data_IF_361807512480
#
_entry.id   IF_361807512480
#
_cell.length_a   1.000
_cell.length_b   1.000
_cell.length_c   1.000
_cell.angle_alpha   90.00
_cell.angle_beta   90.00
_cell.angle_gamma   90.00
#
_symmetry.space_group_name_H-M   'P 1'
#
loop_
_entity.id
_entity.type
_entity.pdbx_description
1 polymer ?
#
# COMPACT_ATOMS: atom_id res chain seq x y z
N UNK A 1 -18.54 33.25 -9.48
CA UNK A 1 -17.41 34.56 -9.10
C UNK A 1 -16.07 33.56 -9.02
N UNK A 2 -15.05 33.85 -9.74
CA UNK A 2 -13.50 32.77 -9.87
C UNK A 2 -12.62 33.67 -8.89
N UNK A 3 -12.29 32.71 -8.31
CA UNK A 3 -11.50 32.33 -7.11
C UNK A 3 -9.87 32.90 -7.49
N UNK A 4 -9.58 34.32 -7.32
CA UNK A 4 -8.46 34.64 -7.77
C UNK A 4 -7.38 33.92 -6.73
N UNK A 5 -6.68 32.70 -7.12
CA UNK A 5 -5.40 32.22 -6.83
C UNK A 5 -4.48 32.92 -6.02
N UNK A 6 -3.99 33.44 -4.98
CA UNK A 6 -2.85 34.16 -4.23
C UNK A 6 -2.03 33.25 -5.27
N UNK A 7 -1.08 33.53 -6.47
CA UNK A 7 0.25 33.11 -7.28
C UNK A 7 1.23 33.77 -6.37
N UNK A 8 1.05 34.42 -5.26
CA UNK A 8 2.42 35.32 -4.77
C UNK A 8 3.19 33.67 -4.08
N UNK A 9 4.19 33.63 -4.70
CA UNK A 9 5.34 33.46 -3.47
C UNK A 9 5.63 33.76 -2.23
N UNK A 10 5.53 32.45 -1.51
CA UNK A 10 5.80 32.83 -0.19
C UNK A 10 7.27 33.75 -0.12
N UNK A 11 7.01 34.82 0.73
CA UNK A 11 7.64 35.97 0.83
C UNK A 11 7.58 36.46 2.18
N UNK A 12 8.58 36.42 3.07
CA UNK A 12 8.64 37.01 4.13
C UNK A 12 9.73 38.37 4.34
N UNK A 13 8.95 39.58 5.20
CA UNK A 13 9.86 40.57 5.11
C UNK A 13 11.17 40.40 5.98
N UNK A 14 11.04 39.55 6.92
CA UNK A 14 12.55 39.58 7.46
C UNK A 14 13.44 38.31 7.13
N UNK A 15 13.43 38.05 5.53
CA UNK A 15 13.92 36.96 5.30
C UNK A 15 15.00 36.69 5.26
N UNK A 16 15.80 36.50 5.36
CA UNK A 16 17.68 36.02 5.20
C UNK A 16 18.13 35.45 4.16
N UNK A 17 17.06 34.83 3.53
CA UNK A 17 17.52 33.94 2.37
C UNK A 17 16.12 34.10 0.76
N UNK A 18 16.58 33.85 -0.52
CA UNK A 18 16.25 33.95 -1.40
C UNK A 18 16.46 32.64 -2.01
N UNK A 19 15.43 31.51 -1.83
CA UNK A 19 15.19 30.78 -2.98
C UNK A 19 14.52 30.92 -4.64
N UNK A 20 15.50 30.89 -5.41
CA UNK A 20 15.44 31.17 -6.54
C UNK A 20 15.03 29.61 -7.55
N UNK A 21 14.05 29.28 -8.03
CA UNK A 21 13.62 28.11 -8.88
C UNK A 21 14.22 28.37 -9.98
N UNK A 22 13.82 26.94 -10.32
CA UNK A 22 14.31 26.93 -11.93
C UNK A 22 13.31 27.82 -12.80
N UNK A 23 12.34 27.87 -12.70
CA UNK A 23 11.46 28.90 -13.14
C UNK A 23 11.50 30.31 -12.63
N UNK A 24 12.57 30.47 -12.13
CA UNK A 24 13.29 31.87 -11.92
C UNK A 24 11.96 32.54 -10.99
N UNK A 25 11.08 31.90 -10.14
CA UNK A 25 10.48 32.23 -9.28
C UNK A 25 11.44 32.68 -7.83
N UNK A 26 10.83 33.41 -7.10
CA UNK A 26 11.62 33.98 -5.84
C UNK A 26 11.17 33.82 -4.81
N UNK A 27 11.33 32.60 -3.74
CA UNK A 27 10.72 32.50 -2.10
C UNK A 27 11.48 33.28 -1.21
N UNK A 28 10.97 34.24 -0.84
CA UNK A 28 11.60 34.89 0.53
C UNK A 28 11.80 34.24 1.75
N UNK A 29 12.73 33.49 2.60
CA UNK A 29 12.75 32.13 3.45
C UNK A 29 13.71 32.67 4.28
N UNK A 30 13.56 31.69 5.26
CA UNK A 30 14.59 31.92 6.37
C UNK A 30 15.61 30.87 6.87
N UNK A 31 16.69 30.84 6.89
CA UNK A 31 18.22 30.14 6.78
C UNK A 31 18.01 29.19 7.96
N UNK A 32 17.54 29.46 9.13
CA UNK A 32 17.01 28.61 10.41
C UNK A 32 16.43 27.58 10.70
N UNK A 33 15.32 28.06 9.63
CA UNK A 33 13.70 27.12 9.33
C UNK A 33 14.28 26.22 8.73
N UNK A 34 15.12 26.45 7.59
CA UNK A 34 15.64 25.60 6.96
C UNK A 34 16.32 24.87 7.12
N UNK A 35 17.27 25.35 7.86
CA UNK A 35 18.65 24.50 8.32
C UNK A 35 17.84 23.64 9.57
N UNK A 36 17.12 23.48 10.49
CA UNK A 36 16.62 23.23 11.45
C UNK A 36 15.68 21.54 10.64
N UNK A 37 15.31 21.94 9.52
CA UNK A 37 14.50 20.60 8.61
C UNK A 37 15.27 20.46 8.13
N UNK A 38 16.25 20.33 7.60
CA UNK A 38 17.28 19.90 6.09
C UNK A 38 18.65 19.69 6.34
N UNK A 39 19.27 18.92 6.34
CA UNK A 39 20.56 18.78 6.55
C UNK A 39 21.35 18.84 5.43
N UNK A 40 20.84 19.26 4.10
CA UNK A 40 21.75 20.11 2.76
C UNK A 40 21.43 21.51 3.15
N UNK A 41 20.40 21.86 3.88
CA UNK A 41 20.79 23.22 3.82
C UNK A 41 21.62 23.91 4.90
N UNK A 42 21.28 22.56 6.07
CA UNK A 42 21.86 23.54 7.16
C UNK A 42 23.57 23.02 6.54
N UNK A 43 24.24 22.14 5.91
CA UNK A 43 25.30 22.31 5.33
C UNK A 43 25.67 23.27 4.66
N UNK A 44 25.02 23.65 3.41
CA UNK A 44 24.93 24.59 2.67
C UNK A 44 25.39 25.88 3.16
N UNK A 45 24.50 26.39 4.62
CA UNK A 45 24.92 27.69 5.13
C UNK A 45 26.07 27.56 6.18
N UNK A 46 26.12 26.23 6.56
CA UNK A 46 27.68 26.47 6.96
C UNK A 46 28.77 26.44 6.71
N UNK A 47 29.21 26.06 5.47
CA UNK A 47 30.05 26.43 4.04
C UNK A 47 30.24 28.18 4.00
N UNK A 48 28.59 28.63 3.85
CA UNK A 48 28.56 30.10 3.69
C UNK A 48 29.15 30.78 4.82
N UNK A 49 29.20 30.42 5.62
CA UNK A 49 29.48 30.88 7.43
C UNK A 49 31.26 31.11 7.20
N UNK A 50 31.92 29.78 6.54
CA UNK A 50 33.37 29.41 6.76
C UNK A 50 34.06 30.10 5.44
N UNK A 51 33.13 30.46 4.07
CA UNK A 51 33.42 30.98 2.94
C UNK A 51 32.83 32.21 3.00
N UNK A 52 32.60 32.89 2.80
CA UNK A 52 31.70 34.32 2.64
C UNK A 52 31.85 34.32 1.33
N UNK A 53 30.69 34.43 0.74
CA UNK A 53 30.54 34.85 -0.70
C UNK A 53 31.32 36.18 -1.06
N UNK A 54 32.47 36.28 -1.79
CA UNK A 54 33.21 37.60 -2.15
C UNK A 54 32.18 38.24 -2.56
N UNK A 55 31.54 39.48 -2.03
CA UNK A 55 30.90 40.50 -2.32
C UNK A 55 31.54 40.86 -3.45
N UNK A 56 30.70 40.94 -4.77
CA UNK A 56 31.28 41.70 -5.97
C UNK A 56 31.11 43.12 -5.10
N UNK A 57 32.39 44.01 -4.83
CA UNK A 57 32.83 44.94 -4.83
C UNK A 57 32.10 46.31 -5.82
N UNK A 58 30.82 46.44 -5.88
CA UNK A 58 30.26 47.40 -6.59
C UNK A 58 30.16 48.75 -5.42
N UNK A 59 31.60 49.47 -5.61
CA UNK A 59 31.67 50.78 -4.97
C UNK A 59 30.25 51.24 -4.04
N UNK A 60 30.31 51.51 -2.77
CA UNK A 60 30.08 52.74 -2.04
C UNK A 60 28.51 52.86 -1.90
N UNK A 61 28.36 52.01 -0.54
CA UNK A 61 27.42 53.08 -0.06
C UNK A 61 27.31 52.29 1.54
N UNK A 62 27.71 53.00 2.72
CA UNK A 62 27.16 52.45 4.66
C UNK A 62 25.66 52.01 4.24
N UNK A 63 24.96 51.25 3.84
CA UNK A 63 23.68 51.35 4.63
C UNK A 63 23.74 49.24 5.46
N UNK A 64 23.65 48.94 6.66
CA UNK A 64 23.62 47.67 6.90
C UNK A 64 22.66 46.83 6.83
N UNK A 65 21.59 47.02 5.79
CA UNK A 65 20.63 45.69 5.78
C UNK A 65 22.26 44.43 5.25
N UNK A 66 21.71 43.47 5.96
CA UNK A 66 22.38 42.49 5.05
C UNK A 66 21.28 42.19 4.30
N UNK A 67 21.96 42.52 3.16
CA UNK A 67 20.99 41.91 2.03
C UNK A 67 20.63 40.13 1.95
N UNK A 68 19.50 39.98 1.66
CA UNK A 68 18.81 38.24 1.93
C UNK A 68 20.02 37.34 0.43
N UNK A 69 20.61 36.18 1.29
CA UNK A 69 21.67 35.79 0.58
C UNK A 69 20.41 34.62 -1.03
N UNK A 70 20.91 35.11 -1.83
CA UNK A 70 20.22 34.44 -2.94
C UNK A 70 20.78 33.08 -3.21
N UNK A 71 20.03 31.78 -3.09
CA UNK A 71 20.82 30.58 -3.99
C UNK A 71 19.72 29.76 -5.32
N UNK A 72 20.46 29.77 -5.88
CA UNK A 72 19.14 29.45 -7.37
C UNK A 72 19.38 27.15 -7.15
N UNK A 73 18.55 26.74 -6.92
CA UNK A 73 17.84 25.45 -7.66
C UNK A 73 17.42 25.13 -8.86
N UNK A 74 17.39 24.01 -8.78
CA UNK A 74 16.57 22.79 -9.87
C UNK A 74 15.39 22.50 -10.22
N UNK A 75 14.44 22.82 -9.18
CA UNK A 75 13.44 22.53 -8.64
C UNK A 75 12.91 23.26 -9.48
N UNK A 76 11.35 23.21 -9.89
CA UNK A 76 9.83 24.05 -10.14
C UNK A 76 9.26 25.02 -8.76
N UNK A 77 9.43 26.02 -9.29
CA UNK A 77 8.25 27.08 -8.23
C UNK A 77 7.07 26.21 -7.57
N UNK A 78 6.48 25.59 -8.35
CA UNK A 78 5.49 24.45 -7.96
C UNK A 78 5.96 23.40 -6.61
N UNK A 79 6.74 22.74 -6.87
CA UNK A 79 7.36 21.91 -5.79
C UNK A 79 7.85 22.41 -4.72
N UNK A 80 8.48 23.35 -4.76
CA UNK A 80 9.54 24.18 -3.80
C UNK A 80 8.13 25.13 -2.93
N UNK A 81 7.15 25.37 -3.46
CA UNK A 81 5.89 26.02 -2.94
C UNK A 81 5.24 25.49 -1.98
N UNK A 82 5.14 24.03 -2.72
CA UNK A 82 4.43 23.13 -1.70
C UNK A 82 4.96 22.62 -0.40
N UNK A 83 6.50 22.69 -0.91
CA UNK A 83 7.36 21.80 0.51
C UNK A 83 7.71 23.19 1.69
N UNK A 84 7.50 24.19 0.97
CA UNK A 84 7.82 25.28 2.20
C UNK A 84 6.38 25.83 2.90
N UNK A 85 5.32 25.39 2.30
CA UNK A 85 4.21 25.26 2.89
C UNK A 85 3.66 24.28 4.13
N UNK A 86 4.71 23.40 3.85
CA UNK A 86 4.58 22.22 4.86
C UNK A 86 5.56 22.74 5.81
N UNK A 87 6.77 23.30 5.29
CA UNK A 87 7.85 23.96 6.63
C UNK A 87 7.07 24.70 7.31
N UNK A 88 6.56 25.58 6.55
CA UNK A 88 5.45 26.91 7.62
C UNK A 88 4.89 26.58 7.85
N UNK A 89 4.24 25.61 7.95
CA UNK A 89 2.53 25.42 8.70
C UNK A 89 1.31 25.71 7.74
N UNK A 90 1.77 26.89 6.05
CA UNK A 90 0.88 27.23 5.76
C UNK A 90 -0.15 26.35 4.97
N UNK A 91 -1.55 26.83 4.62
CA UNK A 91 -2.31 25.95 4.46
C UNK A 91 -1.57 25.11 2.79
N UNK A 92 -2.03 23.52 3.11
CA UNK A 92 -2.06 22.50 2.18
C UNK A 92 -2.48 22.95 0.33
N UNK A 93 -1.57 22.79 -0.46
CA UNK A 93 -2.67 22.85 -1.73
C UNK A 93 -4.00 22.42 -1.68
N UNK A 94 -4.80 22.77 -2.60
CA UNK A 94 -6.27 22.42 -2.35
C UNK A 94 -6.28 21.02 -3.24
N UNK A 95 -5.56 20.95 -4.23
CA UNK A 95 -5.45 19.42 -5.38
C UNK A 95 -4.18 19.49 -5.39
N UNK A 96 -3.25 18.32 -4.92
CA UNK A 96 -2.15 17.73 -5.14
C UNK A 96 -2.17 16.53 -5.89
N UNK A 97 -1.60 16.32 -7.39
CA UNK A 97 -1.92 15.35 -8.52
C UNK A 97 -0.55 14.42 -7.57
N UNK A 98 -0.70 13.06 -8.27
CA UNK A 98 0.54 11.99 -8.19
C UNK A 98 1.97 12.55 -8.44
N UNK A 99 2.18 12.92 -9.56
CA UNK A 99 3.27 13.34 -10.02
C UNK A 99 3.67 14.75 -9.09
N UNK A 100 2.96 15.43 -8.19
CA UNK A 100 3.73 16.90 -7.46
C UNK A 100 4.44 15.50 -6.10
N UNK A 101 3.27 14.79 -5.95
CA UNK A 101 3.57 14.12 -4.54
C UNK A 101 5.24 12.98 -5.04
N UNK A 102 5.32 12.99 -6.32
CA UNK A 102 6.18 12.12 -6.73
C UNK A 102 7.61 13.08 -6.46
N UNK A 103 7.39 14.27 -7.16
CA UNK A 103 8.42 15.41 -6.71
C UNK A 103 8.80 15.98 -5.66
N UNK A 104 7.67 16.02 -4.90
CA UNK A 104 7.93 16.56 -3.49
C UNK A 104 8.93 15.37 -2.44
N UNK A 105 8.35 14.13 -2.82
CA UNK A 105 9.33 13.03 -1.86
C UNK A 105 10.63 13.12 -3.14
N UNK A 106 10.97 13.44 -3.81
CA UNK A 106 12.49 13.17 -4.05
C UNK A 106 12.89 14.27 -4.26
N UNK A 107 12.61 15.49 -3.93
CA UNK A 107 13.19 16.90 -3.23
C UNK A 107 13.19 16.82 -1.55
N UNK A 108 12.05 16.30 -1.14
CA UNK A 108 12.36 16.11 0.69
C UNK A 108 13.75 14.58 0.57
N UNK A 109 14.15 13.95 -0.28
CA UNK A 109 14.87 13.24 -0.20
C UNK A 109 16.17 14.08 -0.57
N UNK A 110 16.15 14.49 -1.62
CA UNK A 110 17.26 15.58 -2.10
C UNK A 110 18.01 16.71 -1.05
N UNK A 111 16.88 17.03 -0.60
CA UNK A 111 17.03 17.85 0.18
C UNK A 111 17.31 17.66 2.30
N UNK A 112 17.32 16.05 1.98
CA UNK A 112 17.63 15.69 3.45
C UNK A 112 15.89 16.50 4.21
N UNK A 113 15.24 16.70 3.80
CA UNK A 113 14.28 17.30 4.59
C UNK A 113 13.27 16.22 5.40
N UNK A 114 13.86 16.53 7.29
CA UNK A 114 13.41 15.59 8.09
C UNK A 114 11.98 15.92 9.30
N UNK A 115 11.40 14.87 9.76
CA UNK A 115 10.01 15.95 10.65
C UNK A 115 8.97 15.79 10.05
N UNK A 116 9.19 15.98 8.29
CA UNK A 116 7.85 16.17 7.51
C UNK A 116 7.38 14.75 6.89
N UNK A 117 8.12 13.44 7.20
CA UNK A 117 7.60 12.36 6.41
C UNK A 117 5.87 11.69 6.79
N UNK A 118 5.35 12.41 7.92
CA UNK A 118 4.20 11.62 8.57
C UNK A 118 3.47 12.88 7.86
N UNK A 119 3.28 13.64 8.00
CA UNK A 119 2.31 14.92 7.24
C UNK A 119 1.74 14.29 5.47
N UNK A 120 3.30 14.44 5.12
CA UNK A 120 3.35 13.86 3.59
C UNK A 120 2.59 12.09 3.23
N UNK A 121 3.02 11.60 4.08
CA UNK A 121 2.07 10.31 4.41
C UNK A 121 0.92 10.19 3.90
N UNK A 122 0.32 11.28 5.03
CA UNK A 122 -1.39 11.68 5.56
C UNK A 122 -1.60 12.20 4.29
N UNK A 123 -0.98 13.28 3.80
CA UNK A 123 -1.29 14.28 2.71
C UNK A 123 -1.58 13.50 1.41
N UNK A 124 -0.68 12.19 1.24
CA UNK A 124 -0.29 11.07 0.18
C UNK A 124 -1.95 10.91 0.00
N UNK A 125 -2.59 9.49 1.50
CA UNK A 125 -3.40 8.83 1.79
C UNK A 125 -4.49 9.82 1.57
N UNK A 126 -4.73 11.50 1.58
CA UNK A 126 -5.99 11.99 1.75
C UNK A 126 -6.36 12.16 0.31
N UNK A 127 -5.29 12.36 -0.18
CA UNK A 127 -5.10 12.82 -1.94
C UNK A 127 -5.10 11.55 -3.33
N UNK A 128 -4.55 10.71 -3.12
CA UNK A 128 -4.49 9.25 -4.13
C UNK A 128 -5.41 8.60 -3.40
N UNK A 129 -6.00 8.38 -5.12
CA UNK A 129 -6.74 6.60 -4.95
C UNK A 129 -5.41 5.63 -5.17
N UNK A 130 -5.50 5.03 -4.06
CA UNK A 130 -4.23 3.81 -4.24
C UNK A 130 -4.46 2.50 -5.19
N UNK A 131 -6.36 2.44 -5.63
CA UNK A 131 -6.64 1.59 -6.32
C UNK A 131 -6.20 2.09 -7.38
N UNK A 132 -5.26 2.87 -8.14
CA UNK A 132 -5.86 3.31 -9.67
C UNK A 132 -4.26 2.90 -9.82
N UNK A 133 -3.29 2.85 -9.23
CA UNK A 133 -1.94 2.19 -9.60
C UNK A 133 -1.27 1.20 -8.37
N UNK A 134 -1.20 0.27 -7.93
CA UNK A 134 -0.94 0.06 -6.87
C UNK A 134 0.84 -0.30 -6.64
N UNK A 135 0.72 -1.16 -7.91
CA UNK A 135 2.10 -1.53 -8.62
C UNK A 135 3.31 -0.32 -8.25
N UNK A 136 2.68 0.96 -9.34
CA UNK A 136 4.07 2.24 -9.12
C UNK A 136 4.07 3.24 -7.64
N UNK A 137 2.77 2.69 -6.94
CA UNK A 137 2.69 3.48 -6.08
C UNK A 137 3.34 2.76 -4.61
N UNK A 138 3.41 1.50 -4.80
CA UNK A 138 4.31 0.51 -3.57
C UNK A 138 5.77 0.85 -4.64
N UNK A 139 5.81 1.06 -5.17
CA UNK A 139 7.46 1.11 -6.10
C UNK A 139 8.18 2.21 -5.25
N UNK A 140 7.51 3.41 -5.44
CA UNK A 140 7.70 4.57 -4.84
C UNK A 140 7.63 4.87 -3.35
N UNK A 141 7.03 3.80 -2.52
CA UNK A 141 6.63 4.06 -1.28
C UNK A 141 8.33 3.30 -0.34
N UNK A 142 8.23 2.29 -1.68
CA UNK A 142 9.64 1.38 -1.03
C UNK A 142 10.98 2.27 -1.62
N UNK A 143 10.69 3.14 -2.71
CA UNK A 143 11.96 3.91 -2.84
C UNK A 143 12.32 5.19 -1.81
N UNK A 144 11.22 5.72 -1.31
CA UNK A 144 11.27 6.58 -0.48
C UNK A 144 10.81 6.12 0.77
N UNK A 145 11.22 4.92 1.41
CA UNK A 145 10.55 4.04 2.86
C UNK A 145 9.43 4.62 3.58
N UNK A 146 8.57 5.14 2.87
CA UNK A 146 7.44 5.32 3.17
C UNK A 146 6.16 4.59 3.20
N UNK A 147 6.63 3.38 4.92
CA UNK A 147 6.40 2.36 5.22
C UNK A 147 4.82 2.59 5.35
N UNK A 148 3.74 3.64 5.88
CA UNK A 148 2.66 3.55 5.97
C UNK A 148 1.74 3.41 4.54
N UNK A 149 2.60 4.17 3.81
CA UNK A 149 1.82 4.07 1.91
C UNK A 149 2.54 2.34 1.73
N UNK A 150 3.42 1.97 2.11
CA UNK A 150 3.57 0.74 1.55
C UNK A 150 2.69 -0.52 2.27
N UNK A 151 2.42 -0.58 3.79
CA UNK A 151 1.83 -0.74 4.74
C UNK A 151 -0.02 -1.28 4.08
N UNK A 152 -0.71 -0.10 3.57
CA UNK A 152 -1.92 0.43 3.24
C UNK A 152 -2.02 -0.29 2.26
N UNK A 153 -0.86 -0.50 0.82
CA UNK A 153 -0.95 -1.20 -0.17
C UNK A 153 -0.62 -2.67 -0.47
N UNK A 154 -0.03 -3.17 0.59
CA UNK A 154 0.06 -4.13 0.79
C UNK A 154 -0.85 -5.55 0.36
N UNK A 155 -2.66 -5.46 0.88
CA UNK A 155 -3.20 -6.35 0.53
C UNK A 155 -3.31 -6.27 -1.07
N UNK A 156 -2.98 -5.04 -2.32
CA UNK A 156 -3.36 -5.01 -3.68
C UNK A 156 -2.13 -5.64 -4.38
N UNK A 157 -1.12 -5.27 -3.11
CA UNK A 157 0.26 -5.79 -4.27
C UNK A 157 0.22 -7.56 -3.70
N UNK A 158 -0.01 -8.16 -2.65
CA UNK A 158 0.11 -9.56 -2.32
C UNK A 158 -0.80 -10.52 -3.27
N UNK A 159 -1.77 -9.44 -3.74
CA UNK A 159 -2.75 -10.50 -4.82
C UNK A 159 -2.70 -10.25 -6.23
N UNK A 160 -1.43 -9.28 -5.97
CA UNK A 160 -1.23 -9.02 -7.47
C UNK A 160 -0.44 -10.33 -8.58
N UNK A 161 -0.72 -10.50 -9.53
CA UNK A 161 -0.21 -11.79 -10.25
C UNK A 161 1.09 -11.10 -11.17
N UNK A 162 2.48 -10.99 -10.64
CA UNK A 162 2.83 -10.47 -11.55
C UNK A 162 3.17 -11.11 -12.98
N UNK A 163 2.85 -12.37 -13.21
CA UNK A 163 2.57 -13.11 -14.60
C UNK A 163 1.59 -12.73 -15.30
N UNK A 164 0.37 -11.53 -14.85
CA UNK A 164 -0.17 -11.89 -16.02
C UNK A 164 0.03 -10.50 -15.90
N UNK A 165 0.69 -9.01 -15.53
CA UNK A 165 0.78 -7.56 -15.71
C UNK A 165 1.43 -7.63 -17.32
N UNK A 166 0.05 -6.57 -17.69
CA UNK A 166 0.89 -6.11 -19.23
C UNK A 166 2.07 -5.10 -18.82
N UNK A 167 2.41 -5.10 -20.46
CA UNK A 167 3.60 -4.08 -20.30
C UNK A 167 3.70 -2.52 -20.18
N UNK A 168 2.34 -1.99 -20.40
CA UNK A 168 1.47 -0.94 -20.00
C UNK A 168 1.66 -0.48 -18.55
N UNK A 169 1.63 -0.93 -17.54
CA UNK A 169 2.15 -1.33 -15.87
C UNK A 169 3.25 -1.33 -15.67
N UNK A 170 4.35 -1.47 -16.66
CA UNK A 170 5.38 -1.36 -16.03
C UNK A 170 6.18 -0.29 -16.06
N UNK A 171 5.80 1.29 -15.22
CA UNK A 171 6.32 2.31 -15.01
C UNK A 171 7.49 2.34 -14.87
N UNK A 172 8.42 3.41 -14.62
CA UNK A 172 10.05 3.61 -14.47
C UNK A 172 9.88 2.95 -12.75
N UNK A 173 8.80 4.00 -12.41
CA UNK A 173 9.45 3.89 -10.61
C UNK A 173 9.36 2.64 -10.17
N UNK A 174 9.09 1.23 -11.09
CA UNK A 174 9.04 0.10 -10.64
C UNK A 174 10.13 -0.74 -10.63
N UNK A 175 11.80 0.42 -11.50
CA UNK A 175 12.89 0.02 -11.15
C UNK A 175 13.18 0.02 -9.56
N UNK A 176 12.49 0.53 -9.10
CA UNK A 176 13.21 0.85 -7.85
C UNK A 176 12.98 -0.58 -6.95
N UNK A 177 11.80 -1.05 -7.44
CA UNK A 177 11.71 -2.81 -6.63
C UNK A 177 13.09 -3.69 -6.70
N UNK A 178 13.47 -3.85 -5.84
CA UNK A 178 14.68 -4.73 -6.36
C UNK A 178 14.09 -6.23 -6.15
N UNK A 179 14.50 -7.21 -6.28
CA UNK A 179 14.38 -8.54 -6.59
C UNK A 179 13.92 -9.36 -5.50
N UNK A 180 14.28 -8.68 -4.31
CA UNK A 180 14.49 -9.05 -3.09
C UNK A 180 12.81 -8.66 -2.35
N UNK A 181 12.77 -7.83 -2.95
CA UNK A 181 11.19 -6.92 -2.10
C UNK A 181 10.23 -7.84 -3.42
N UNK A 182 10.15 -8.50 -4.53
CA UNK A 182 9.15 -9.03 -5.51
C UNK A 182 9.54 -10.26 -4.68
N UNK A 183 10.69 -10.95 -4.56
CA UNK A 183 10.34 -12.23 -3.72
C UNK A 183 9.71 -12.51 -2.80
N UNK A 184 10.16 -11.53 -1.62
CA UNK A 184 9.61 -11.06 -0.50
C UNK A 184 7.48 -11.32 -0.15
N UNK A 185 7.39 -10.39 -1.71
CA UNK A 185 5.57 -10.22 -1.64
C UNK A 185 4.93 -11.72 -2.34
N UNK A 186 6.08 -12.27 -2.91
CA UNK A 186 5.59 -13.63 -3.67
C UNK A 186 5.93 -14.54 -2.66
N UNK A 187 6.22 -14.58 -1.63
CA UNK A 187 6.27 -15.24 -0.20
C UNK A 187 4.91 -15.03 0.38
N UNK A 188 4.81 -13.50 0.53
CA UNK A 188 3.56 -13.26 1.75
C UNK A 188 2.51 -14.00 0.68
N UNK A 189 2.08 -14.06 -0.63
CA UNK A 189 1.09 -14.29 -1.10
C UNK A 189 0.92 -15.92 -1.01
N UNK A 190 2.34 -16.77 -1.15
CA UNK A 190 1.88 -18.16 -0.97
C UNK A 190 1.83 -18.62 0.43
N UNK A 191 2.49 -17.73 1.65
CA UNK A 191 2.05 -17.74 3.23
C UNK A 191 0.54 -17.58 3.25
N UNK A 192 0.06 -16.61 2.73
CA UNK A 192 -1.19 -16.32 3.15
C UNK A 192 -1.84 -17.66 2.23
N UNK A 193 -1.98 -17.95 0.69
CA UNK A 193 -2.06 -19.11 0.31
C UNK A 193 -2.86 -20.63 1.22
N UNK A 194 -1.52 -20.42 1.55
CA UNK A 194 -1.28 -21.59 2.62
C UNK A 194 -2.41 -21.46 3.66
N UNK A 195 -2.89 -20.32 4.26
CA UNK A 195 -3.39 -20.13 5.55
C UNK A 195 -5.04 -20.26 5.06
N UNK A 196 -5.13 -20.06 3.94
CA UNK A 196 -6.84 -19.90 3.45
C UNK A 196 -6.90 -21.07 3.16
N UNK A 197 -6.07 -21.71 2.70
CA UNK A 197 -6.57 -23.46 2.67
C UNK A 197 -6.80 -24.38 3.73
N UNK A 198 -5.34 -24.15 4.72
CA UNK A 198 -5.65 -24.58 6.00
C UNK A 198 -7.36 -24.28 6.66
N UNK A 199 -7.32 -22.88 6.93
CA UNK A 199 -9.02 -22.69 7.21
C UNK A 199 -10.41 -22.77 6.41
N UNK A 200 -10.17 -23.05 4.96
CA UNK A 200 -10.82 -24.02 4.40
C UNK A 200 -10.97 -25.44 4.59
N UNK A 201 -10.04 -25.77 4.52
CA UNK A 201 -9.96 -27.73 5.06
C UNK A 201 -10.27 -28.46 6.48
N UNK A 202 -10.39 -27.18 7.24
CA UNK A 202 -10.12 -27.30 8.52
C UNK A 202 -11.77 -26.90 8.97
N UNK A 203 -12.60 -26.08 7.68
CA UNK A 203 -13.90 -25.90 8.55
C UNK A 203 -14.76 -26.18 8.46
N UNK A 204 -15.84 -26.27 9.68
CA UNK A 204 -16.78 -27.12 10.32
C UNK A 204 -17.81 -27.07 9.66
N UNK A 205 -18.60 -27.91 9.15
CA UNK A 205 -19.88 -28.13 8.59
C UNK A 205 -20.76 -29.13 9.11
N UNK A 206 -21.42 -27.65 10.00
CA UNK A 206 -22.38 -28.39 10.83
C UNK A 206 -23.03 -29.49 10.58
N UNK A 207 -23.11 -30.70 11.46
CA UNK A 207 -24.02 -32.01 11.23
C UNK A 207 -25.05 -32.11 11.33
N UNK A 208 -25.67 -31.00 12.02
CA UNK A 208 -27.19 -30.94 12.68
C UNK A 208 -27.84 -30.18 11.63
N UNK A 209 -27.81 -29.81 10.81
CA UNK A 209 -28.75 -28.98 9.52
C UNK A 209 -29.19 -30.21 8.31
N UNK A 210 -28.33 -31.26 8.52
CA UNK A 210 -28.80 -32.63 7.81
C UNK A 210 -30.30 -32.91 7.63
N UNK A 211 -31.24 -32.02 7.18
CA UNK A 211 -32.40 -32.64 6.79
C UNK A 211 -32.28 -33.28 4.96
N UNK A 212 -31.21 -33.10 4.45
CA UNK A 212 -31.18 -33.42 3.08
C UNK A 212 -30.28 -34.91 2.94
N UNK A 213 -31.01 -35.88 2.51
CA UNK A 213 -30.80 -37.46 2.44
C UNK A 213 -29.65 -36.92 1.10
N UNK A 214 -28.17 -37.08 1.49
CA UNK A 214 -27.29 -36.90 -0.20
C UNK A 214 -26.89 -38.27 -0.67
N UNK A 215 -27.14 -38.47 -1.74
CA UNK A 215 -26.22 -39.78 -2.66
C UNK A 215 -24.96 -39.94 -2.12
N UNK A 216 -24.64 -38.33 -2.09
CA UNK A 216 -22.55 -38.87 -2.01
C UNK A 216 -22.36 -39.22 -1.23
N UNK A 217 -23.23 -39.59 0.44
CA UNK A 217 -22.73 -39.75 2.02
C UNK A 217 -23.16 -41.23 2.04
N UNK A 218 -23.78 -41.66 1.33
CA UNK A 218 -23.90 -43.48 1.39
C UNK A 218 -24.94 -43.66 2.54
N UNK A 219 -25.72 -42.45 2.83
CA UNK A 219 -27.07 -42.76 3.97
C UNK A 219 -27.82 -43.47 3.13
N UNK A 220 -27.98 -44.77 3.96
CA UNK A 220 -29.76 -45.45 3.77
C UNK A 220 -30.63 -44.38 3.83
N UNK A 221 -31.99 -44.54 2.89
CA UNK A 221 -32.66 -44.04 3.16
C UNK A 221 -33.58 -44.37 4.60
N UNK A 222 -33.75 -43.17 5.46
CA UNK A 222 -34.24 -42.75 6.69
C UNK A 222 -32.89 -43.36 8.04
N UNK A 223 -31.68 -43.03 7.91
CA UNK A 223 -31.02 -43.60 8.49
C UNK A 223 -30.47 -41.76 9.53
N UNK A 224 -30.91 -41.87 10.67
CA UNK A 224 -30.58 -40.88 11.41
C UNK A 224 -29.24 -41.62 12.69
N UNK A 225 -27.78 -41.04 12.26
CA UNK A 225 -27.01 -41.67 12.89
C UNK A 225 -27.44 -40.98 14.73
N UNK A 226 -26.66 -41.56 15.44
CA UNK A 226 -27.06 -41.90 17.18
C UNK A 226 -25.90 -40.25 17.15
N UNK A 227 -25.64 -39.52 18.36
CA UNK A 227 -25.19 -38.34 18.54
C UNK A 227 -23.68 -38.45 18.51
N UNK A 228 -23.24 -39.77 19.27
CA UNK A 228 -22.14 -40.61 19.32
C UNK A 228 -21.42 -40.76 18.02
N UNK A 229 -21.96 -41.26 17.16
CA UNK A 229 -21.57 -41.75 16.08
C UNK A 229 -21.02 -40.29 14.92
N UNK A 230 -21.82 -39.36 15.00
CA UNK A 230 -21.48 -37.92 14.51
C UNK A 230 -20.37 -37.49 15.18
N UNK A 231 -19.52 -37.98 16.34
CA UNK A 231 -18.64 -37.35 16.86
C UNK A 231 -17.12 -38.26 16.33
N UNK A 232 -17.51 -39.31 16.01
CA UNK A 232 -16.42 -40.40 15.08
C UNK A 232 -16.25 -40.58 13.87
N UNK A 233 -17.19 -39.57 13.41
CA UNK A 233 -17.60 -39.70 11.43
C UNK A 233 -16.01 -38.91 11.31
N UNK A 234 -15.05 -39.22 10.61
CA UNK A 234 -13.78 -38.09 10.14
C UNK A 234 -14.90 -37.21 9.20
N UNK A 235 -14.26 -35.74 9.35
CA UNK A 235 -15.07 -34.89 9.27
C UNK A 235 -15.24 -34.35 8.30
N UNK A 236 -14.79 -35.65 7.38
CA UNK A 236 -14.82 -35.07 5.68
C UNK A 236 -15.17 -36.52 5.24
N UNK A 237 -16.63 -37.08 6.11
CA UNK A 237 -17.29 -38.15 4.84
C UNK A 237 -17.86 -37.54 3.58
N UNK A 238 -17.15 -36.90 2.78
CA UNK A 238 -16.95 -36.95 1.24
C UNK A 238 -18.38 -36.45 1.09
N UNK A 239 -18.62 -35.17 1.09
CA UNK A 239 -19.84 -34.28 0.47
C UNK A 239 -18.68 -34.32 -1.13
N UNK A 240 -19.12 -34.81 -2.53
CA UNK A 240 -18.57 -34.60 -3.84
C UNK A 240 -18.91 -32.98 -3.91
N UNK A 241 -19.58 -32.07 -3.41
CA UNK A 241 -19.36 -30.61 -4.09
C UNK A 241 -18.55 -29.98 -3.57
N UNK A 242 -18.06 -30.27 -1.91
CA UNK A 242 -17.35 -29.97 -1.16
C UNK A 242 -15.69 -30.25 -1.25
N UNK A 243 -15.87 -31.53 -1.94
CA UNK A 243 -14.56 -32.34 -2.80
C UNK A 243 -14.22 -30.95 -3.57
N UNK A 244 -15.49 -30.62 -4.78
CA UNK A 244 -15.05 -29.81 -5.92
C UNK A 244 -14.44 -28.38 -5.24
N UNK A 245 -15.24 -27.96 -4.54
CA UNK A 245 -15.06 -26.67 -4.03
C UNK A 245 -13.65 -26.49 -3.49
N UNK A 246 -13.06 -27.42 -2.79
CA UNK A 246 -11.48 -27.50 -2.12
C UNK A 246 -10.65 -27.00 -3.23
N UNK A 247 -10.81 -28.24 -4.49
CA UNK A 247 -9.70 -28.30 -5.50
C UNK A 247 -9.93 -27.19 -6.45
N UNK A 248 -11.32 -26.43 -6.49
CA UNK A 248 -11.30 -25.09 -7.31
C UNK A 248 -10.68 -24.01 -6.33
N UNK A 249 -10.98 -24.36 -5.05
CA UNK A 249 -10.07 -23.17 -4.26
C UNK A 249 -8.83 -23.36 -3.89
N UNK A 250 -8.00 -24.08 -4.28
CA UNK A 250 -6.79 -24.51 -4.34
C UNK A 250 -5.96 -24.08 -5.30
N UNK A 251 -6.48 -24.05 -6.50
CA UNK A 251 -6.07 -23.44 -7.78
C UNK A 251 -6.81 -22.28 -8.18
N UNK A 252 -7.50 -21.63 -7.10
CA UNK A 252 -7.85 -20.01 -7.13
C UNK A 252 -6.72 -19.45 -6.81
N UNK A 253 -6.44 -19.85 -5.26
CA UNK A 253 -5.90 -19.30 -4.28
C UNK A 253 -4.39 -19.14 -4.70
N UNK A 254 -3.81 -19.81 -5.72
CA UNK A 254 -2.47 -19.61 -6.23
C UNK A 254 -2.00 -18.42 -6.85
N UNK A 255 -3.76 -18.46 -7.73
CA UNK A 255 -3.59 -16.95 -8.68
C UNK A 255 -4.03 -15.45 -7.51
N UNK A 256 -4.51 -16.10 -6.79
CA UNK A 256 -5.31 -14.72 -6.11
C UNK A 256 -5.58 -15.65 -4.43
N UNK A 257 -4.47 -15.08 -3.73
CA UNK A 257 -4.84 -15.70 -2.37
C UNK A 257 -5.25 -14.49 -1.31
N UNK A 258 -6.87 -14.18 -1.49
CA UNK A 258 -7.52 -13.61 -0.92
C UNK A 258 -8.93 -14.15 -0.80
N UNK A 259 -9.91 -13.83 -0.05
CA UNK A 259 -10.98 -13.91 0.56
C UNK A 259 -11.97 -14.15 -1.13
N UNK A 260 -11.76 -13.80 -2.34
CA UNK A 260 -12.77 -14.28 -3.15
C UNK A 260 -12.79 -15.63 -3.15
N UNK A 261 -11.90 -16.18 -3.23
CA UNK A 261 -12.20 -18.11 -2.92
C UNK A 261 -13.24 -18.59 -2.22
N UNK A 262 -14.07 -17.45 -1.53
CA UNK A 262 -14.87 -18.34 -0.82
C UNK A 262 -16.70 -17.41 -1.48
N UNK A 263 -16.33 -16.58 -3.01
CA UNK A 263 -17.41 -16.09 -3.22
C UNK A 263 -17.98 -16.92 -4.26
N UNK A 264 -19.22 -16.55 -4.90
CA UNK A 264 -19.92 -17.26 -5.19
C UNK A 264 -20.11 -18.13 -6.45
N UNK A 265 -18.83 -17.57 -7.17
CA UNK A 265 -18.29 -18.13 -8.56
C UNK A 265 -17.88 -19.41 -8.26
N UNK A 266 -17.14 -19.21 -7.49
CA UNK A 266 -16.10 -20.38 -7.28
C UNK A 266 -17.19 -21.75 -6.53
N UNK A 267 -18.64 -21.86 -5.94
CA UNK A 267 -19.50 -22.59 -5.45
C UNK A 267 -20.33 -22.75 -6.49
N UNK A 268 -20.76 -21.84 -7.40
CA UNK A 268 -21.43 -22.25 -8.68
C UNK A 268 -20.43 -23.03 -9.16
N UNK A 269 -19.58 -22.72 -9.90
CA UNK A 269 -18.00 -23.85 -10.58
C UNK A 269 -18.27 -25.28 -9.33
N UNK A 270 -18.35 -25.48 -8.13
CA UNK A 270 -18.18 -26.52 -7.82
C UNK A 270 -19.64 -27.09 -7.71
N UNK A 271 -20.59 -26.73 -7.97
CA UNK A 271 -22.07 -26.98 -7.77
C UNK A 271 -21.75 -27.77 -8.98
N UNK A 272 -21.80 -27.06 -10.31
CA UNK A 272 -22.26 -27.36 -11.40
C UNK A 272 -21.37 -28.70 -11.84
N UNK A 273 -19.92 -28.75 -11.27
CA UNK A 273 -19.24 -29.80 -11.69
C UNK A 273 -19.46 -31.02 -10.49
N UNK A 274 -20.34 -30.85 -9.53
CA UNK A 274 -20.60 -31.72 -8.29
C UNK A 274 -21.70 -32.52 -9.63
N UNK A 275 -21.71 -34.43 -9.19
CA UNK A 275 -22.53 -35.16 -10.05
C UNK A 275 -23.64 -35.54 -8.76
N UNK A 276 -23.61 -34.56 -8.22
CA UNK A 276 -24.73 -34.46 -6.87
C UNK A 276 -25.94 -33.39 -6.94
N UNK A 277 -27.07 -33.51 -6.83
CA UNK A 277 -28.34 -33.15 -7.28
C UNK A 277 -28.50 -31.84 -6.26
N UNK A 278 -28.14 -31.95 -4.92
CA UNK A 278 -28.32 -31.41 -4.05
C UNK A 278 -27.18 -30.54 -3.61
N UNK A 279 -26.21 -30.55 -4.68
CA UNK A 279 -24.87 -29.55 -4.58
C UNK A 279 -25.11 -27.97 -4.44
N UNK A 280 -26.15 -27.17 -4.79
CA UNK A 280 -26.37 -25.87 -4.72
C UNK A 280 -26.88 -25.62 -3.22
N UNK A 281 -28.08 -26.73 -2.91
CA UNK A 281 -28.50 -26.50 -1.44
C UNK A 281 -27.74 -26.31 -0.70
N UNK A 282 -26.35 -27.96 -0.36
CA UNK A 282 -25.83 -28.13 0.01
C UNK A 282 -24.46 -26.82 0.40
N UNK A 283 -24.23 -26.30 -0.58
CA UNK A 283 -22.98 -25.30 -0.76
C UNK A 283 -23.66 -24.40 -0.25
N UNK A 284 -25.00 -23.38 -0.66
CA UNK A 284 -25.43 -22.23 -0.71
C UNK A 284 -26.32 -22.40 0.74
N UNK A 285 -26.81 -23.34 1.14
CA UNK A 285 -27.86 -22.86 2.05
C UNK A 285 -27.36 -23.82 3.31
N UNK A 286 -26.24 -24.97 3.53
CA UNK A 286 -26.31 -25.98 4.42
C UNK A 286 -24.95 -25.38 4.70
N UNK A 287 -23.94 -24.44 3.87
CA UNK A 287 -22.70 -24.18 4.24
C UNK A 287 -22.57 -22.55 4.46
N UNK A 288 -23.83 -22.21 4.59
CA UNK A 288 -23.79 -20.66 4.67
C UNK A 288 -23.29 -20.36 5.94
N UNK A 289 -23.20 -20.62 6.97
CA UNK A 289 -22.62 -20.29 8.53
C UNK A 289 -21.31 -20.54 8.41
N UNK A 290 -21.16 -21.73 7.44
CA UNK A 290 -19.76 -22.08 7.63
C UNK A 290 -19.16 -20.99 6.71
N UNK A 291 -19.50 -20.63 5.60
CA UNK A 291 -19.24 -19.40 4.52
C UNK A 291 -18.74 -17.77 5.31
N UNK A 292 -19.15 -17.48 6.02
CA UNK A 292 -19.36 -16.86 6.61
C UNK A 292 -18.78 -16.55 7.95
N UNK A 293 -18.27 -18.14 8.99
CA UNK A 293 -17.20 -18.04 9.59
C UNK A 293 -15.80 -17.81 9.09
N UNK A 294 -16.04 -18.71 7.93
CA UNK A 294 -14.59 -18.25 6.99
C UNK A 294 -14.48 -17.12 6.42
N UNK A 295 -15.16 -15.99 5.96
CA UNK A 295 -15.24 -14.79 5.98
C UNK A 295 -14.41 -13.81 7.02
N UNK A 296 -14.71 -13.89 7.66
CA UNK A 296 -14.44 -13.45 8.77
C UNK A 296 -12.85 -13.90 9.38
N UNK A 297 -12.67 -15.49 9.19
CA UNK A 297 -10.97 -15.50 9.49
C UNK A 297 -10.53 -15.12 8.48
N UNK A 298 -10.89 -15.38 7.41
CA UNK A 298 -9.94 -14.94 5.95
C UNK A 298 -9.27 -13.76 5.84
N UNK A 299 -10.46 -12.78 5.97
CA UNK A 299 -10.21 -11.19 5.97
C UNK A 299 -9.33 -10.58 7.30
N UNK A 300 -9.32 -11.62 8.56
CA UNK A 300 -8.83 -11.46 9.84
C UNK A 300 -7.02 -11.80 9.49
N UNK A 301 -7.17 -12.82 8.28
CA UNK A 301 -5.32 -12.91 7.86
C UNK A 301 -4.55 -11.65 7.99
N UNK A 302 -3.09 -12.12 8.27
CA UNK A 302 -2.08 -11.07 7.67
C UNK A 302 -1.61 -10.85 6.68
N UNK A 303 -1.14 -9.65 6.14
CA UNK A 303 -1.13 -9.55 5.03
C UNK A 303 0.84 -9.30 4.61
N UNK A 304 1.33 -9.14 5.76
CA UNK A 304 2.74 -9.25 6.23
C UNK A 304 3.12 -10.36 7.01
N UNK A 305 4.22 -10.96 6.12
CA UNK A 305 5.16 -12.29 6.43
C UNK A 305 6.79 -11.18 6.89
N UNK A 306 6.88 -10.46 7.50
CA UNK A 306 8.23 -9.83 7.32
C UNK A 306 9.32 -10.58 8.48
N UNK A 307 8.88 -10.92 9.52
CA UNK A 307 9.44 -11.88 10.78
C UNK A 307 9.62 -13.36 10.11
N UNK A 308 9.06 -13.78 9.66
CA UNK A 308 8.59 -15.52 9.41
C UNK A 308 9.90 -15.20 7.91
N UNK A 309 10.07 -14.48 6.69
CA UNK A 309 10.57 -14.40 5.68
C UNK A 309 12.22 -13.94 6.50
N UNK A 310 12.37 -13.37 7.27
CA UNK A 310 13.97 -12.33 7.48
C UNK A 310 14.32 -13.94 8.75
N UNK A 311 13.51 -14.86 8.95
CA UNK A 311 13.72 -16.00 10.00
C UNK A 311 14.08 -17.16 8.58
N UNK A 312 13.52 -17.20 7.63
CA UNK A 312 14.22 -18.18 6.80
C UNK A 312 15.10 -17.73 6.10
N UNK A 313 15.32 -16.71 5.77
CA UNK A 313 16.55 -15.78 5.12
C UNK A 313 18.06 -15.75 5.96
N UNK A 314 17.54 -15.71 7.45
CA UNK A 314 18.77 -15.31 8.36
C UNK A 314 19.31 -17.27 8.54
N UNK A 315 18.50 -17.73 8.60
CA UNK A 315 18.81 -19.36 8.60
C UNK A 315 19.82 -20.10 7.09
N UNK A 316 20.42 -19.28 6.51
CA UNK A 316 21.42 -19.72 5.36
C UNK A 316 22.73 -18.88 5.69
#
# INVERSE_FOLDING_TARGET
>A
MGNVISTVPLAFPNADLIIRTSDKVEFKVHKNILALISDVFKDMMSFDAINPPQAQATSGDSKSSLEPQLVDITESSRVISNLLKLIYHAPPPNSISLDDMIDLFQTMHKYQVTGLDETVQDLFLANIDAKKNPLRLYAIAKKYSLKRIADTLLPDIVILNFGALEMSAMSKEIDALTLRESHKIWFFAQRRAALIMKAIEGAIISPFKFTIQCPCRGTPRGYVPPVEALNNLPADARCSSWAKYIALAKNHVKSTPNSTVIGDDIRIRAANSAQCPLAFKFLFEHCKDTFATLRVTLDALPWNFDKEYDKLRGTS
#
